data_IF_128943311494
#
_entry.id   IF_128943311494
#
_cell.length_a   1.000
_cell.length_b   1.000
_cell.length_c   1.000
_cell.angle_alpha   90.00
_cell.angle_beta   90.00
_cell.angle_gamma   90.00
#
_symmetry.space_group_name_H-M   'P 1'
#
loop_
_entity.id
_entity.type
_entity.pdbx_description
1 polymer ?
#
# COMPACT_ATOMS: atom_id res chain seq x y z
N UNK A 1 14.11 6.31 -3.26
CA UNK A 1 13.87 4.87 -3.80
C UNK A 1 14.19 3.83 -3.38
N UNK A 2 12.95 2.88 -3.05
CA UNK A 2 12.69 1.56 -2.45
C UNK A 2 13.71 0.73 -3.14
N UNK A 3 14.05 -0.34 -2.51
CA UNK A 3 14.78 -1.37 -2.38
C UNK A 3 14.13 -2.79 -2.39
N UNK A 4 14.41 -4.13 -3.05
CA UNK A 4 13.93 -5.26 -2.67
C UNK A 4 13.98 -5.19 -1.38
N UNK A 5 15.10 -5.66 -0.58
CA UNK A 5 15.25 -4.89 0.88
C UNK A 5 14.38 -4.59 1.93
N UNK A 6 13.64 -3.40 0.85
CA UNK A 6 12.34 -2.83 1.70
C UNK A 6 11.52 -3.04 1.54
N UNK A 7 11.15 -4.01 0.69
CA UNK A 7 9.77 -4.54 0.02
C UNK A 7 9.81 -5.93 1.06
N UNK A 8 10.93 -6.54 1.42
CA UNK A 8 11.30 -7.74 2.19
C UNK A 8 10.75 -7.03 3.51
N UNK A 9 11.26 -5.80 4.18
CA UNK A 9 11.00 -5.22 5.53
C UNK A 9 9.39 -5.08 5.31
N UNK A 10 8.99 -4.36 4.74
CA UNK A 10 7.28 -4.28 4.67
C UNK A 10 6.42 -5.10 4.95
N UNK A 11 7.07 -6.65 3.66
CA UNK A 11 6.45 -7.67 4.11
C UNK A 11 6.29 -8.37 5.59
N UNK A 12 7.43 -8.06 6.22
CA UNK A 12 7.48 -8.71 7.91
C UNK A 12 6.61 -7.67 8.71
N UNK A 13 6.84 -6.28 8.45
CA UNK A 13 6.43 -5.14 9.19
C UNK A 13 4.40 -5.51 8.92
N UNK A 14 3.95 -6.15 7.89
CA UNK A 14 2.62 -6.43 7.66
C UNK A 14 2.49 -7.59 7.90
N UNK A 15 3.13 -8.52 9.01
CA UNK A 15 3.04 -9.56 9.03
C UNK A 15 2.64 -10.95 7.87
N UNK A 16 2.77 -10.65 6.54
CA UNK A 16 2.07 -10.95 5.18
C UNK A 16 1.09 -11.16 4.70
N UNK A 17 0.57 -9.77 5.53
CA UNK A 17 -1.15 -9.21 5.24
C UNK A 17 -1.18 -7.76 4.34
N UNK A 18 -2.23 -8.11 3.78
CA UNK A 18 -2.77 -6.77 2.84
C UNK A 18 -3.04 -5.31 4.15
N UNK A 19 -2.15 -4.30 3.88
CA UNK A 19 -2.17 -2.98 4.80
C UNK A 19 -3.44 -2.37 4.86
N UNK A 20 -4.45 -2.89 3.79
CA UNK A 20 -5.75 -2.77 4.19
C UNK A 20 -6.82 -3.57 5.03
N UNK A 21 -6.90 -4.72 4.10
CA UNK A 21 -7.70 -5.50 4.64
C UNK A 21 -7.39 -6.57 5.30
N UNK A 22 -6.11 -6.65 5.42
CA UNK A 22 -5.28 -7.71 6.42
C UNK A 22 -5.40 -8.93 5.91
N UNK A 23 -6.11 -9.57 4.84
CA UNK A 23 -5.94 -10.43 4.41
C UNK A 23 -4.37 -11.52 3.70
N UNK A 24 -3.96 -12.51 3.95
CA UNK A 24 -3.10 -12.74 3.30
C UNK A 24 -2.52 -12.49 1.83
N UNK A 25 -1.29 -11.90 1.99
CA UNK A 25 -0.33 -11.31 0.75
C UNK A 25 -0.15 -12.65 0.48
N UNK A 26 1.19 -13.57 0.80
CA UNK A 26 1.90 -14.62 0.77
C UNK A 26 1.61 -15.25 -1.03
N UNK A 27 0.33 -15.36 -1.70
CA UNK A 27 0.49 -15.51 -3.17
C UNK A 27 0.50 -14.48 -4.04
N UNK A 28 0.75 -13.09 -3.55
CA UNK A 28 0.86 -12.15 -4.23
C UNK A 28 0.19 -10.59 -3.83
N UNK A 29 1.28 -9.48 -3.81
CA UNK A 29 0.35 -8.33 -3.69
C UNK A 29 1.65 -7.38 -4.68
N UNK A 30 0.58 -6.02 -4.78
CA UNK A 30 1.42 -5.22 -5.51
C UNK A 30 2.01 -4.05 -4.19
N UNK A 31 2.99 -3.30 -4.39
CA UNK A 31 3.37 -2.57 -4.27
C UNK A 31 2.86 -0.83 -4.43
N UNK A 32 2.27 0.09 -3.16
CA UNK A 32 1.62 0.87 -3.62
C UNK A 32 2.21 2.25 -2.93
N UNK A 33 2.04 3.20 -3.50
CA UNK A 33 2.30 4.57 -2.32
C UNK A 33 0.98 4.93 -1.70
N UNK A 34 1.34 4.95 -0.66
CA UNK A 34 0.36 5.55 0.62
C UNK A 34 -0.76 6.90 0.08
N UNK A 35 0.46 7.83 -0.07
CA UNK A 35 0.40 9.29 -0.77
C UNK A 35 0.63 9.01 -2.30
N UNK A 36 -0.29 9.06 -2.90
CA UNK A 36 -0.16 9.01 -4.81
C UNK A 36 1.41 9.66 -5.31
N UNK A 37 2.27 9.44 -6.18
CA UNK A 37 3.22 10.25 -6.46
C UNK A 37 2.29 11.79 -7.47
N UNK A 38 1.41 10.79 -8.08
CA UNK A 38 0.70 11.96 -8.92
C UNK A 38 0.35 13.67 -7.93
N UNK A 39 0.25 13.29 -6.88
CA UNK A 39 -0.22 14.25 -5.40
C UNK A 39 1.11 14.45 -5.04
N UNK A 40 2.32 14.71 -5.28
CA UNK A 40 3.57 14.54 -4.36
C UNK A 40 4.15 13.87 -3.55
N UNK A 41 3.61 12.31 -3.39
CA UNK A 41 3.85 11.44 -2.35
C UNK A 41 5.57 10.93 -2.92
N UNK A 42 6.02 10.05 -1.94
CA UNK A 42 7.47 10.22 -2.46
C UNK A 42 7.72 8.36 -2.68
N UNK A 43 8.85 8.03 -3.19
CA UNK A 43 8.65 7.01 -3.74
C UNK A 43 9.95 5.78 -2.55
N UNK A 44 10.12 7.06 -0.95
CA UNK A 44 10.94 6.15 0.06
C UNK A 44 9.67 4.79 0.44
N UNK A 45 10.67 3.76 0.97
CA UNK A 45 9.69 3.47 2.03
C UNK A 45 8.97 3.68 2.49
N UNK A 46 8.94 4.98 3.62
CA UNK A 46 8.01 5.43 4.46
C UNK A 46 6.66 5.61 3.87
N UNK A 47 6.58 5.64 2.18
CA UNK A 47 5.43 6.26 1.68
C UNK A 47 4.76 4.72 0.92
N UNK A 48 5.35 3.74 1.26
CA UNK A 48 5.09 2.43 0.82
C UNK A 48 4.28 1.27 1.51
N UNK A 49 3.11 0.48 0.92
CA UNK A 49 2.34 -0.58 1.51
C UNK A 49 2.37 -1.29 0.45
N UNK A 50 2.04 -2.90 0.79
CA UNK A 50 1.56 -3.87 0.55
C UNK A 50 0.42 -3.99 0.48
N UNK A 51 -0.24 -4.38 -1.00
CA UNK A 51 -1.95 -4.27 -1.10
C UNK A 51 -2.23 -5.86 -1.73
N UNK A 52 -3.29 -6.19 -1.46
CA UNK A 52 -3.36 -7.51 -2.25
C UNK A 52 -4.04 -7.11 -2.92
N UNK A 53 -4.42 -7.60 -4.31
CA UNK A 53 -4.94 -7.03 -5.80
C UNK A 53 -6.45 -6.55 -5.91
N UNK A 54 -7.16 -6.97 -4.85
CA UNK A 54 -8.23 -6.43 -5.04
C UNK A 54 -8.42 -5.15 -4.08
N UNK A 55 -7.72 -4.76 -3.19
CA UNK A 55 -7.72 -3.55 -2.24
C UNK A 55 -6.69 -2.59 -3.23
N UNK A 56 -5.73 -2.57 -3.95
CA UNK A 56 -5.12 -2.06 -5.28
C UNK A 56 -5.84 -2.11 -6.04
N UNK A 57 -6.75 -2.78 -6.84
CA UNK A 57 -8.13 -2.73 -7.78
C UNK A 57 -8.82 -1.41 -7.31
N UNK A 58 -9.42 -1.72 -5.87
CA UNK A 58 -10.31 -0.55 -5.54
C UNK A 58 -9.46 0.88 -5.55
N UNK A 59 -8.33 0.82 -4.96
CA UNK A 59 -7.97 2.12 -5.05
C UNK A 59 -7.64 2.78 -6.14
N UNK A 60 -7.33 1.62 -7.14
CA UNK A 60 -6.86 2.54 -8.41
C UNK A 60 -8.50 3.23 -9.29
N UNK A 61 -9.00 2.62 -8.39
CA UNK A 61 -10.77 2.68 -9.22
C UNK A 61 -11.67 4.08 -8.58
N UNK A 62 -10.89 4.31 -7.09
CA UNK A 62 -11.09 5.16 -6.75
C UNK A 62 -10.53 6.47 -6.71
N UNK A 63 -11.08 7.85 -6.20
CA UNK A 63 -10.25 9.00 -5.92
C UNK A 63 -9.04 8.92 -4.77
N UNK A 64 -8.07 9.45 -4.36
CA UNK A 64 -6.90 9.15 -3.45
C UNK A 64 -7.72 9.26 -2.28
N UNK A 65 -7.73 10.50 -2.26
CA UNK A 65 -8.41 10.80 -0.92
C UNK A 65 -9.98 9.85 -0.15
N UNK A 66 -10.50 9.75 -0.99
CA UNK A 66 -11.97 9.11 -0.88
C UNK A 66 -10.55 7.40 -0.20
N UNK A 67 -10.33 7.01 -0.92
CA UNK A 67 -9.73 5.56 -0.37
C UNK A 67 -9.03 5.61 0.95
N UNK A 68 -8.10 6.59 0.95
CA UNK A 68 -7.70 6.73 2.59
C UNK A 68 -8.49 7.17 3.47
N UNK A 69 -9.78 7.87 3.48
CA UNK A 69 -10.93 8.12 4.06
C UNK A 69 -11.34 7.01 4.60
N UNK A 70 -11.62 6.18 3.77
CA UNK A 70 -12.28 4.57 3.92
C UNK A 70 -11.34 3.66 4.98
N UNK A 71 -10.03 3.88 4.40
CA UNK A 71 -9.13 3.24 5.35
C UNK A 71 -8.80 3.71 6.72
N UNK A 72 -9.23 4.04 6.84
CA UNK A 72 -8.59 5.32 8.15
C UNK A 72 -7.12 6.07 7.66
N UNK A 73 -6.75 6.12 6.71
CA UNK A 73 -5.72 6.72 6.79
C UNK A 73 -5.41 8.19 6.26
N UNK A 74 -6.30 8.52 6.41
CA UNK A 74 -6.55 10.17 6.41
C UNK A 74 -6.87 10.88 7.59
N UNK A 75 -6.20 11.51 8.11
CA UNK A 75 -6.14 12.17 9.53
C UNK A 75 -7.17 13.46 9.76
#
# INVERSE_FOLDING_TARGET
>A
KHTAADIKQLFRLQRGKCACCHVSIADGYHVDHIHPLALGGSNDKTNLQLLCPTCNLRKSAKHPVDFMRETGRLL
#
